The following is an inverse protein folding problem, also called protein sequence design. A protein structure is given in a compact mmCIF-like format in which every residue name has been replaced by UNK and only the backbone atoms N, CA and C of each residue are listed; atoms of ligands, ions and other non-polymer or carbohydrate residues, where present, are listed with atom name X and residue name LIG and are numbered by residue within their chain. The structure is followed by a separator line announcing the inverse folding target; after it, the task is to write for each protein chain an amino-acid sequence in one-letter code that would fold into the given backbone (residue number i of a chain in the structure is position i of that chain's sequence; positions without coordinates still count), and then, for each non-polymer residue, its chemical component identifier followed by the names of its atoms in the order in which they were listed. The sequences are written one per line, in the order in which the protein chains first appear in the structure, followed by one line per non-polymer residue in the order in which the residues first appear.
data_IF_390395842067
#
_entry.id   IF_390395842067
#
_cell.length_a   1.000
_cell.length_b   1.000
_cell.length_c   1.000
_cell.angle_alpha   90.00
_cell.angle_beta   90.00
_cell.angle_gamma   90.00
#
_symmetry.space_group_name_H-M   'P 1'
#
loop_
_entity.id
_entity.type
_entity.pdbx_description
1 polymer ?
#
# COMPACT_ATOMS: atom_id res chain seq x y z
N UNK A 1 -12.58 1.33 25.54
CA UNK A 1 -12.41 0.10 24.74
C UNK A 1 -12.43 0.23 22.88
N UNK A 2 -11.52 0.99 22.21
CA UNK A 2 -11.54 1.22 21.08
C UNK A 2 -11.10 -0.33 20.87
N UNK A 3 -12.32 -0.92 19.56
CA UNK A 3 -11.77 -2.08 19.18
C UNK A 3 -10.84 -2.02 18.53
N UNK A 4 -9.70 -2.99 18.76
CA UNK A 4 -8.43 -3.49 17.74
C UNK A 4 -9.52 -3.79 16.81
N UNK A 5 -10.04 -3.06 15.64
CA UNK A 5 -10.39 -3.74 14.54
C UNK A 5 -8.64 -4.85 14.03
N UNK A 6 -8.84 -6.35 14.17
CA UNK A 6 -7.54 -6.63 13.43
C UNK A 6 -7.60 -6.22 12.11
N UNK A 7 -6.57 -6.34 12.01
CA UNK A 7 -6.82 -5.14 10.56
C UNK A 7 -6.41 -6.42 9.19
N UNK A 8 -7.24 -6.69 8.36
CA UNK A 8 -7.48 -7.60 7.60
C UNK A 8 -5.90 -7.51 7.21
N UNK A 9 -5.64 -9.24 6.74
CA UNK A 9 -4.26 -9.50 6.00
C UNK A 9 -4.31 -8.74 4.23
N UNK A 10 -3.69 -8.43 3.88
CA UNK A 10 -3.11 -7.90 2.63
C UNK A 10 -3.41 -9.15 1.88
N UNK A 11 -3.74 -8.81 0.66
CA UNK A 11 -3.67 -9.74 -0.58
C UNK A 11 -3.12 -9.23 -1.46
N UNK A 12 -2.14 -10.17 -2.12
CA UNK A 12 -0.89 -9.53 -2.89
C UNK A 12 -0.49 -10.20 -3.93
N UNK A 13 0.06 -10.26 -5.44
CA UNK A 13 0.66 -11.15 -6.18
C UNK A 13 2.17 -11.38 -5.71
N UNK A 14 2.69 -12.71 -5.58
CA UNK A 14 4.35 -12.93 -4.80
C UNK A 14 4.79 -11.92 -5.28
N UNK A 15 4.92 -10.88 -6.50
CA UNK A 15 6.39 -10.11 -7.13
C UNK A 15 5.93 -8.77 -6.53
N UNK A 16 4.71 -8.60 -5.70
CA UNK A 16 3.91 -7.39 -4.97
C UNK A 16 4.45 -7.28 -3.73
N UNK A 17 4.85 -8.63 -2.90
CA UNK A 17 4.79 -9.27 -2.04
C UNK A 17 6.15 -8.77 -2.01
N UNK A 18 7.02 -9.28 -3.00
CA UNK A 18 8.44 -9.23 -2.49
C UNK A 18 8.73 -7.89 -2.97
N UNK A 19 8.38 -7.02 -4.00
CA UNK A 19 8.99 -5.59 -3.56
C UNK A 19 9.05 -4.36 -2.44
N UNK A 20 7.85 -4.67 -2.13
CA UNK A 20 7.08 -4.39 -0.82
C UNK A 20 8.30 -4.75 0.46
N UNK A 21 8.37 -5.63 0.36
CA UNK A 21 9.38 -6.56 1.80
C UNK A 21 10.63 -5.96 1.18
N UNK A 22 11.56 -5.62 -0.43
CA UNK A 22 12.86 -5.04 0.08
C UNK A 22 12.49 -3.74 0.15
N UNK A 23 11.11 -2.91 -0.02
CA UNK A 23 10.94 -1.51 0.01
C UNK A 23 11.02 -1.72 1.85
N UNK A 24 10.34 -2.26 2.31
CA UNK A 24 10.12 -2.01 3.53
C UNK A 24 11.48 -2.04 4.41
N UNK A 25 12.34 -3.39 4.36
CA UNK A 25 13.58 -3.85 4.75
C UNK A 25 14.94 -2.03 4.39
N UNK A 26 14.84 -1.56 3.05
CA UNK A 26 15.48 -0.42 2.84
C UNK A 26 14.84 0.90 3.79
N UNK A 27 13.71 1.26 4.12
CA UNK A 27 13.01 1.92 4.96
C UNK A 27 13.92 1.41 6.09
N UNK A 28 13.36 0.75 7.03
CA UNK A 28 13.87 0.09 8.47
C UNK A 28 15.76 0.35 8.25
N UNK A 29 16.51 -0.22 7.27
CA UNK A 29 17.41 0.58 7.81
C UNK A 29 18.22 1.84 7.67
N UNK A 30 17.06 2.91 7.11
CA UNK A 30 16.75 3.96 7.39
C UNK A 30 16.17 5.20 8.40
N UNK A 31 15.91 3.86 9.04
CA UNK A 31 14.88 4.54 10.24
C UNK A 31 14.08 5.13 10.16
N UNK A 32 13.13 4.92 8.64
CA UNK A 32 11.77 5.66 8.51
C UNK A 32 10.68 4.83 9.60
N UNK A 33 9.80 5.58 10.00
CA UNK A 33 9.03 5.08 11.17
C UNK A 33 7.81 4.42 10.56
N UNK A 34 7.36 4.26 8.98
CA UNK A 34 6.46 3.84 8.54
C UNK A 34 6.85 2.08 8.28
N UNK A 35 8.51 1.57 8.74
CA UNK A 35 9.10 0.47 8.11
C UNK A 35 8.51 -0.66 8.94
N UNK A 36 8.04 -0.11 10.18
CA UNK A 36 7.61 -1.52 10.43
C UNK A 36 5.98 -1.79 10.33
N UNK A 37 5.13 -0.61 10.33
CA UNK A 37 3.45 -0.90 10.09
C UNK A 37 3.50 -1.47 8.93
N UNK A 38 4.44 -1.26 7.38
CA UNK A 38 4.72 -1.82 5.89
C UNK A 38 5.33 -3.40 5.93
N UNK A 39 6.20 -3.56 7.18
CA UNK A 39 6.74 -5.05 7.33
C UNK A 39 5.44 -5.86 8.28
N UNK A 40 4.65 -5.59 9.32
CA UNK A 40 4.02 -6.00 9.91
C UNK A 40 2.32 -6.24 9.38
N UNK A 41 2.09 -5.62 7.95
CA UNK A 41 1.51 -5.47 7.28
C UNK A 41 1.69 -6.60 6.17
N UNK A 42 2.93 -7.15 5.78
CA UNK A 42 3.45 -8.17 4.87
C UNK A 42 3.35 -9.35 5.75
N UNK A 43 4.30 -9.56 6.79
CA UNK A 43 4.62 -10.67 8.01
C UNK A 43 2.99 -11.25 7.72
N UNK A 44 1.65 -10.64 7.88
CA UNK A 44 0.26 -11.06 7.70
C UNK A 44 -0.15 -11.62 6.37
N UNK A 45 0.32 -10.86 5.65
CA UNK A 45 0.03 -10.92 4.10
C UNK A 45 0.02 -12.56 3.71
N UNK A 46 -1.18 -12.82 2.58
CA UNK A 46 -1.78 -13.93 1.82
C UNK A 46 -0.96 -13.32 -0.04
N UNK A 47 0.02 -13.89 -0.13
CA UNK A 47 0.63 -14.15 -1.55
C UNK A 47 0.50 -15.08 -2.41
N UNK A 48 -0.24 -14.41 -3.60
CA UNK A 48 -0.81 -15.73 -4.52
C UNK A 48 0.32 -15.55 -6.24
N UNK A 49 0.24 -16.43 -6.66
CA UNK A 49 0.94 -16.36 -8.08
C UNK A 49 0.08 -15.65 -9.17
N UNK A 50 -0.97 -15.78 -9.15
CA UNK A 50 -2.15 -15.16 -10.26
C UNK A 50 -2.93 -14.15 -9.79
N UNK A 51 -2.65 -12.69 -10.66
CA UNK A 51 -3.76 -11.68 -10.35
C UNK A 51 -5.23 -11.73 -10.62
N UNK A 52 -6.50 -11.69 -10.25
CA UNK A 52 -6.31 -9.79 -9.31
C UNK A 52 -6.60 -10.60 -7.76
N UNK A 53 -6.19 -9.36 -7.24
CA UNK A 53 -7.06 -9.24 -5.47
C UNK A 53 -8.13 -9.19 -5.94
N UNK A 54 -9.08 -9.36 -4.33
CA UNK A 54 -10.41 -8.87 -4.03
C UNK A 54 -10.49 -7.12 -4.55
N UNK A 55 -11.88 -7.61 -5.30
CA UNK A 55 -12.93 -5.79 -5.48
C UNK A 55 -12.40 -4.83 -4.72
N UNK A 56 -12.52 -5.17 -3.77
CA UNK A 56 -13.36 -4.44 -2.40
C UNK A 56 -12.29 -4.18 -1.69
N UNK A 57 -10.82 -4.32 -1.67
CA UNK A 57 -9.56 -4.63 -0.80
C UNK A 57 -8.84 -3.28 -1.32
N UNK A 58 -7.98 -2.89 -1.07
CA UNK A 58 -7.06 -2.16 -1.55
C UNK A 58 -5.60 -2.47 -1.77
N UNK A 59 -5.20 -2.94 -2.92
CA UNK A 59 -4.21 -3.38 -3.29
C UNK A 59 -3.24 -2.43 -4.43
N UNK A 60 -2.01 -2.89 -4.64
CA UNK A 60 -1.37 -2.04 -5.77
C UNK A 60 -2.17 -2.08 -6.70
N UNK A 61 -1.46 -1.19 -7.79
CA UNK A 61 -2.51 -0.88 -8.51
C UNK A 61 -3.68 -0.07 -9.14
N UNK A 62 -4.51 -0.63 -7.60
CA UNK A 62 -5.82 -0.06 -7.43
C UNK A 62 -5.96 1.50 -7.27
N UNK A 63 -6.90 1.95 -8.01
CA UNK A 63 -7.90 3.57 -8.46
C UNK A 63 -8.82 3.67 -6.19
N UNK A 64 -8.03 4.32 -5.38
CA UNK A 64 -8.73 4.32 -4.22
C UNK A 64 -9.21 5.77 -4.23
N UNK A 65 -9.82 5.99 -3.63
CA UNK A 65 -10.60 7.54 -3.32
C UNK A 65 -10.86 7.62 -1.65
N UNK A 66 -10.29 8.35 -1.55
CA UNK A 66 -10.04 8.50 0.02
C UNK A 66 -10.38 10.16 0.58
N UNK A 67 -10.14 10.28 1.40
CA UNK A 67 -10.45 11.78 2.31
C UNK A 67 -9.15 11.53 3.56
N UNK A 68 -8.86 13.10 4.03
CA UNK A 68 -7.63 13.24 4.71
C UNK A 68 -8.16 14.25 6.16
N UNK A 69 -8.11 13.42 7.32
CA UNK A 69 -8.55 14.46 8.54
C UNK A 69 -10.03 14.55 8.27
N UNK A 70 -11.23 14.04 7.81
CA UNK A 70 -12.35 14.28 7.49
C UNK A 70 -12.55 15.78 6.62
N UNK A 71 -11.89 16.15 6.11
CA UNK A 71 -11.75 17.22 4.71
C UNK A 71 -13.05 16.72 4.00
N UNK A 72 -13.61 17.68 3.64
CA UNK A 72 -14.60 17.58 2.84
C UNK A 72 -14.34 17.21 1.31
N UNK A 73 -12.90 17.24 0.60
CA UNK A 73 -12.62 17.09 -0.51
C UNK A 73 -11.98 15.56 -0.61
N UNK A 74 -12.87 14.53 -1.19
CA UNK A 74 -12.61 13.59 -1.98
C UNK A 74 -11.35 13.53 -3.04
N UNK A 75 -9.84 12.92 -2.49
CA UNK A 75 -8.75 12.75 -3.77
C UNK A 75 -9.16 11.26 -4.22
N UNK A 76 -8.76 11.37 -4.95
CA UNK A 76 -8.44 10.04 -5.99
C UNK A 76 -6.99 9.81 -6.50
N UNK A 77 -6.41 8.60 -6.34
CA UNK A 77 -5.01 8.13 -6.45
C UNK A 77 -4.87 6.89 -6.84
N UNK A 78 -3.86 6.75 -7.72
CA UNK A 78 -3.33 5.07 -8.28
C UNK A 78 -2.41 4.81 -7.31
N UNK A 79 -2.32 3.67 -6.62
CA UNK A 79 -1.35 2.53 -5.51
C UNK A 79 -0.15 2.12 -6.94
N UNK A 80 0.65 2.50 -7.00
CA UNK A 80 1.83 2.36 -7.66
C UNK A 80 3.03 1.82 -7.23
N UNK A 81 3.90 0.73 -7.53
CA UNK A 81 4.76 -0.30 -7.07
C UNK A 81 5.99 1.11 -6.73
N UNK A 82 6.60 0.77 -5.74
CA UNK A 82 7.71 1.72 -4.90
C UNK A 82 8.87 2.11 -6.73
N UNK A 83 9.35 3.00 -6.67
CA UNK A 83 9.99 2.89 -8.14
C UNK A 83 9.24 3.23 -9.24
N UNK A 84 8.43 2.97 -9.40
CA UNK A 84 7.15 3.10 -10.49
C UNK A 84 6.90 4.06 -10.54
N UNK A 85 6.89 5.44 -9.49
CA UNK A 85 6.14 6.74 -9.82
C UNK A 85 6.29 7.31 -10.81
N UNK A 86 5.79 7.80 -11.98
CA UNK A 86 5.71 8.36 -13.22
C UNK A 86 6.17 9.79 -13.18
N UNK A 87 5.53 10.22 -12.08
CA UNK A 87 5.32 11.91 -11.81
C UNK A 87 3.97 12.58 -11.92
N UNK A 88 3.36 11.38 -11.85
CA UNK A 88 1.74 12.01 -11.93
C UNK A 88 1.09 12.79 -10.45
N UNK A 89 0.55 13.59 -10.32
CA UNK A 89 -0.22 14.25 -8.76
C UNK A 89 -1.17 13.47 -8.79
N UNK A 90 -1.53 12.23 -9.51
CA UNK A 90 -2.52 10.95 -9.52
C UNK A 90 -2.12 9.62 -9.30
N UNK A 91 -0.73 9.91 -8.95
CA UNK A 91 -0.10 8.67 -8.47
C UNK A 91 0.15 8.91 -6.95
N UNK A 92 0.83 7.39 -6.21
CA UNK A 92 1.03 7.09 -4.90
C UNK A 92 1.55 5.89 -4.57
N UNK A 93 2.94 6.51 -4.15
CA UNK A 93 3.95 4.90 -4.44
C UNK A 93 3.20 4.19 -2.42
N UNK A 94 2.77 2.65 -3.24
CA UNK A 94 2.30 1.86 -2.28
C UNK A 94 3.33 1.81 -0.98
N UNK A 95 4.71 1.88 -0.86
CA UNK A 95 5.75 2.26 0.45
C UNK A 95 6.20 3.70 0.98
N UNK A 96 4.77 4.67 0.06
CA UNK A 96 4.89 5.83 1.25
C UNK A 96 4.31 5.53 1.93
N UNK A 97 4.16 6.05 3.55
CA UNK A 97 3.22 5.99 4.37
C UNK A 97 1.83 5.94 4.54
N UNK A 98 1.24 7.29 3.42
CA UNK A 98 -0.02 6.92 3.14
C UNK A 98 -0.45 5.86 2.37
N UNK A 99 0.06 5.34 1.33
CA UNK A 99 0.70 4.07 0.26
C UNK A 99 0.21 2.93 1.42
N UNK A 100 1.11 3.03 2.75
CA UNK A 100 1.44 1.39 3.45
C UNK A 100 -0.11 1.76 4.37
N UNK A 101 -0.30 2.91 4.80
CA UNK A 101 -1.65 3.23 5.50
C UNK A 101 -2.91 2.19 4.85
N UNK A 102 -3.00 3.04 3.29
CA UNK A 102 -3.96 2.35 2.52
C UNK A 102 -4.16 0.79 2.32
N UNK A 103 -2.87 -0.02 1.93
CA UNK A 103 -2.87 -1.76 1.47
C UNK A 103 -4.12 -2.33 2.38
N UNK A 104 -5.15 -2.80 2.21
CA UNK A 104 -5.86 -3.93 3.06
C UNK A 104 -6.95 -3.45 3.77
N UNK A 105 -7.43 -2.04 3.36
CA UNK A 105 -8.32 -1.11 3.77
C UNK A 105 -9.60 -1.77 2.96
N UNK A 106 -10.51 -1.18 3.45
CA UNK A 106 -11.82 -1.56 2.30
C UNK A 106 -12.68 -0.14 2.41
N UNK A 107 -13.63 0.17 1.67
CA UNK A 107 -14.59 1.31 2.07
C UNK A 107 -14.97 1.21 3.36
N UNK A 108 -14.97 3.04 4.00
CA UNK A 108 -15.44 2.94 5.21
C UNK A 108 -14.21 2.55 6.44
N UNK A 109 -13.23 1.46 6.01
CA UNK A 109 -11.98 1.88 6.56
C UNK A 109 -11.13 3.41 7.33
N UNK A 110 -10.90 3.28 8.34
CA UNK A 110 -10.04 4.32 8.75
C UNK A 110 -8.73 4.01 9.32
N UNK A 111 -7.40 4.51 9.38
CA UNK A 111 -6.39 4.90 9.98
C UNK A 111 -5.56 5.89 9.95
N UNK A 112 -5.02 6.04 11.18
CA UNK A 112 -3.94 7.62 11.01
C UNK A 112 -2.79 6.58 10.48
N UNK A 113 -2.22 7.64 10.30
CA UNK A 113 -0.23 7.05 9.78
C UNK A 113 0.26 8.70 9.75
N UNK A 114 1.06 8.57 9.62
CA UNK A 114 2.57 10.12 9.85
C UNK A 114 2.70 10.28 8.72
N UNK A 115 3.17 11.82 8.55
CA UNK A 115 3.71 12.17 7.15
C UNK A 115 5.10 12.29 7.55
N UNK A 116 5.38 11.74 6.33
CA UNK A 116 7.01 12.19 6.69
C UNK A 116 7.99 13.34 6.10
N UNK A 117 7.16 14.05 5.28
CA UNK A 117 7.28 15.21 5.06
C UNK A 117 6.90 16.49 5.47
N UNK A 118 6.15 16.19 6.66
CA UNK A 118 5.59 17.54 7.54
C UNK A 118 5.38 16.61 8.70
N UNK A 119 5.78 15.96 8.91
CA UNK A 119 5.81 14.98 10.85
C UNK A 119 4.51 14.89 11.49
N UNK A 120 3.27 15.76 10.79
CA UNK A 120 2.28 15.45 10.92
C UNK A 120 1.46 13.53 10.91
N UNK A 121 0.29 14.02 12.02
CA UNK A 121 -0.47 12.64 11.78
C UNK A 121 -1.69 13.15 11.59
N UNK A 122 -2.29 12.31 10.31
CA UNK A 122 -3.26 12.49 9.48
C UNK A 122 -4.40 11.15 9.56
N UNK A 123 -5.61 11.44 9.52
CA UNK A 123 -6.28 9.86 9.25
C UNK A 123 -6.72 9.61 8.25
N UNK A 124 -6.31 8.44 7.20
CA UNK A 124 -7.20 8.29 5.97
C UNK A 124 -8.67 7.85 6.20
N UNK A 125 -9.41 7.65 5.26
CA UNK A 125 -10.39 7.43 5.13
C UNK A 125 -10.80 6.61 3.92
N UNK A 126 -11.05 5.76 3.76
CA UNK A 126 -11.60 4.83 1.92
C UNK A 126 -12.93 5.47 2.14
N UNK A 127 -13.19 6.52 0.93
CA UNK A 127 -14.48 6.59 0.03
C UNK A 127 -14.85 5.38 -0.29
N UNK A 128 -13.62 4.74 -1.33
CA UNK A 128 -13.83 4.25 -2.42
C UNK A 128 -13.06 2.86 -3.12
N UNK A 129 -13.10 1.70 -3.56
CA UNK A 129 -11.91 0.87 -3.99
C UNK A 129 -12.14 0.94 -5.35
N UNK A 130 -11.58 1.28 -6.23
CA UNK A 130 -11.45 0.66 -7.78
C UNK A 130 -10.88 -0.20 -8.43
N UNK A 131 -11.18 -1.15 -9.35
CA UNK A 131 -10.62 -2.07 -9.71
C UNK A 131 -9.14 -2.06 -10.12
N UNK A 132 -8.10 -2.88 -9.71
CA UNK A 132 -6.81 -3.11 -10.25
C UNK A 132 -6.95 -2.54 -11.57
N UNK A 133 -5.87 -1.81 -12.08
CA UNK A 133 -5.24 -1.66 -13.64
C UNK A 133 -5.16 -3.48 -13.87
N UNK A 134 -5.59 -4.11 -15.31
CA UNK A 134 -5.29 -4.99 -15.94
C UNK A 134 -3.59 -4.81 -16.31
N UNK A 135 -2.61 -4.84 -15.26
CA UNK A 135 -1.01 -4.94 -16.22
C UNK A 135 -0.72 -5.54 -16.88
N UNK A 136 -0.60 -5.33 -18.06
CA UNK A 136 -0.08 -5.73 -18.90
C UNK A 136 1.56 -5.58 -18.86
N UNK A 137 1.96 -5.10 -18.04
CA UNK A 137 3.47 -4.32 -18.03
C UNK A 137 4.27 -5.50 -17.51
N UNK A 138 5.60 -5.45 -18.37
CA UNK A 138 6.12 -6.50 -18.47
C UNK A 138 6.81 -6.48 -16.22
N UNK A 139 6.50 -7.64 -16.02
CA UNK A 139 6.86 -8.12 -14.91
C UNK A 139 8.33 -7.93 -15.01
N UNK A 140 8.84 -6.95 -14.18
CA UNK A 140 10.42 -7.31 -13.82
C UNK A 140 10.99 -8.78 -12.56
N UNK A 141 12.04 -8.84 -12.87
CA UNK A 141 12.41 -10.66 -12.22
C UNK A 141 12.77 -9.86 -10.56
N UNK A 142 11.95 -10.76 -10.01
CA UNK A 142 11.87 -10.47 -8.80
C UNK A 142 12.85 -10.39 -7.79
N UNK A 143 12.87 -9.55 -6.52
CA UNK A 143 14.54 -8.72 -6.08
C UNK A 143 14.94 -10.03 -5.54
N UNK A 144 14.24 -11.09 -5.20
CA UNK A 144 14.66 -12.59 -4.47
C UNK A 144 15.50 -13.30 -5.58
N UNK A 145 14.96 -13.41 -6.47
CA UNK A 145 15.53 -14.65 -8.18
C UNK A 145 16.81 -14.38 -7.63
N UNK A 146 17.64 -12.90 -7.43
CA UNK A 146 18.66 -12.95 -7.34
C UNK A 146 19.77 -13.95 -6.07
N UNK A 147 19.25 -13.98 -4.94
CA UNK A 147 19.61 -14.47 -3.70
C UNK A 147 19.63 -16.13 -4.37
N UNK A 148 19.01 -16.62 -4.81
CA UNK A 148 18.79 -18.09 -5.01
C UNK A 148 19.36 -18.95 -5.68
N UNK A 149 20.62 -18.17 -6.27
CA UNK A 149 21.82 -18.66 -7.06
C UNK A 149 22.79 -18.52 -6.57
#
# INVERSE_FOLDING_TARGET
MGAVRKRPPITLPTYDFDRLVASGLAAYQRGDPYADLLLSKLERAASFAASPPPRDVVAVTCRVRYRLDDEPTVRAHRLVYPGHVIASEEEISAASPLGVAMLGLRRGDRIPFRDNATGSEHVVEIADVGPPRSTVDTVPPRPFDRLLR
#
